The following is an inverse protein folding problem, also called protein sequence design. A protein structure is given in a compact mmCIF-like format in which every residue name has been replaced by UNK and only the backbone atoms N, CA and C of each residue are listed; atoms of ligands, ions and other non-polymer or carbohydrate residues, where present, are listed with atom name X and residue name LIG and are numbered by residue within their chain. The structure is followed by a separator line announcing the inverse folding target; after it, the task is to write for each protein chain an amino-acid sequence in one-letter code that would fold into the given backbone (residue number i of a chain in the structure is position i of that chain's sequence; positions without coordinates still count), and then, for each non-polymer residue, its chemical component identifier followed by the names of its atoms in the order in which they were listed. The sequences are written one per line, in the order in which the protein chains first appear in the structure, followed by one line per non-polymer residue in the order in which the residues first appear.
data_IF_178064849544
#
_entry.id   IF_178064849544
#
_cell.length_a   1.000
_cell.length_b   1.000
_cell.length_c   1.000
_cell.angle_alpha   90.00
_cell.angle_beta   90.00
_cell.angle_gamma   90.00
#
_symmetry.space_group_name_H-M   'P 1'
#
loop_
_entity.id
_entity.type
_entity.pdbx_description
1 polymer ?
#
# COMPACT_ATOMS: atom_id res chain seq x y z
N UNK A 1 1.44 58.70 -35.46
CA UNK A 1 0.31 57.69 -35.05
C UNK A 1 1.73 56.28 -34.26
N UNK A 2 1.67 56.38 -33.23
CA UNK A 2 2.41 54.92 -32.64
C UNK A 2 2.00 54.51 -32.83
N UNK A 3 2.21 53.16 -33.35
CA UNK A 3 2.14 51.57 -33.24
C UNK A 3 2.18 50.83 -32.83
N UNK A 4 1.22 51.11 -31.33
CA UNK A 4 1.39 50.15 -30.19
C UNK A 4 1.54 49.17 -30.83
N UNK A 5 2.58 47.81 -30.63
CA UNK A 5 2.35 46.21 -31.65
C UNK A 5 1.66 46.12 -30.59
N UNK A 6 0.24 45.42 -31.84
CA UNK A 6 -0.73 44.31 -30.85
C UNK A 6 -0.30 43.29 -30.53
N UNK A 7 0.91 42.81 -30.73
CA UNK A 7 1.66 42.27 -30.08
C UNK A 7 1.94 42.13 -28.28
N UNK A 8 2.13 43.56 -27.94
CA UNK A 8 2.34 43.77 -26.58
C UNK A 8 0.95 43.42 -25.95
N UNK A 9 0.09 44.08 -26.76
CA UNK A 9 -1.58 44.12 -25.55
C UNK A 9 -1.97 42.80 -25.73
N UNK A 10 -1.43 41.73 -27.08
CA UNK A 10 -1.81 40.00 -26.32
C UNK A 10 -1.04 39.56 -25.62
N UNK A 11 -0.05 39.65 -25.37
CA UNK A 11 1.01 39.31 -24.39
C UNK A 11 0.44 39.39 -22.89
N UNK A 12 -0.10 40.79 -22.79
CA UNK A 12 -0.09 41.59 -21.02
C UNK A 12 -1.57 40.63 -21.20
N UNK A 13 -2.51 40.66 -22.23
CA UNK A 13 -4.12 39.99 -21.35
C UNK A 13 -3.84 38.51 -21.59
N UNK A 14 -2.74 38.00 -22.47
CA UNK A 14 -2.60 36.19 -22.43
C UNK A 14 -1.76 36.23 -20.69
N UNK A 15 -1.26 36.84 -20.40
CA UNK A 15 -0.27 36.89 -18.93
C UNK A 15 -1.16 36.67 -17.65
N UNK A 16 -2.31 37.88 -17.98
CA UNK A 16 -3.33 38.75 -16.94
C UNK A 16 -4.54 37.25 -16.65
N UNK A 17 -4.71 36.77 -18.26
CA UNK A 17 -5.60 35.69 -17.94
C UNK A 17 -5.25 34.46 -17.07
N UNK A 18 -3.93 34.63 -17.41
CA UNK A 18 -3.02 33.31 -16.68
C UNK A 18 -3.12 33.08 -15.45
N UNK A 19 -2.45 34.46 -14.96
CA UNK A 19 -2.35 34.62 -13.35
C UNK A 19 -3.50 34.58 -12.59
N UNK A 20 -4.70 35.18 -13.52
CA UNK A 20 -5.75 35.44 -12.85
C UNK A 20 -6.70 34.29 -12.42
N UNK A 21 -6.52 33.05 -13.75
CA UNK A 21 -6.95 31.92 -13.50
C UNK A 21 -6.03 31.29 -11.95
N UNK A 22 -5.13 31.38 -12.08
CA UNK A 22 -4.52 30.72 -10.95
C UNK A 22 -4.79 30.85 -9.29
N UNK A 23 -4.91 32.50 -9.44
CA UNK A 23 -5.36 32.86 -8.42
C UNK A 23 -6.82 32.56 -7.61
N UNK A 24 -7.52 32.34 -8.52
CA UNK A 24 -9.31 32.15 -8.07
C UNK A 24 -8.53 30.53 -7.95
N UNK A 25 -7.71 29.75 -8.37
CA UNK A 25 -8.08 28.15 -7.84
C UNK A 25 -7.28 27.86 -6.31
N UNK A 26 -6.05 29.10 -6.04
CA UNK A 26 -6.15 29.31 -4.27
C UNK A 26 -7.08 28.88 -3.46
N UNK A 27 -8.00 29.71 -3.43
CA UNK A 27 -8.97 29.81 -2.64
C UNK A 27 -10.43 28.77 -2.72
N UNK A 28 -10.24 28.12 -3.48
CA UNK A 28 -10.96 27.00 -2.67
C UNK A 28 -11.18 26.96 -1.12
N UNK A 29 -11.53 27.87 -0.71
CA UNK A 29 -12.22 27.67 0.89
C UNK A 29 -12.33 26.16 1.16
N UNK A 30 -11.62 25.49 2.15
CA UNK A 30 -12.21 23.56 1.61
C UNK A 30 -13.81 23.82 2.29
N UNK A 31 -14.94 23.58 1.70
CA UNK A 31 -16.37 23.56 1.57
C UNK A 31 -16.48 23.01 2.84
N UNK A 32 -17.00 23.65 4.04
CA UNK A 32 -17.02 23.32 5.49
C UNK A 32 -17.81 22.03 5.49
N UNK A 33 -17.44 21.22 5.36
CA UNK A 33 -17.75 19.85 5.24
C UNK A 33 -19.23 19.61 6.30
N UNK A 34 -20.15 19.70 6.04
CA UNK A 34 -21.27 19.39 6.51
C UNK A 34 -21.30 18.49 7.45
N UNK A 35 -21.43 18.48 9.03
CA UNK A 35 -21.09 17.59 9.49
C UNK A 35 -21.01 16.02 9.76
N UNK A 36 -20.00 15.41 10.46
CA UNK A 36 -20.60 13.90 9.47
C UNK A 36 -21.57 13.40 9.65
N UNK A 37 -22.57 12.83 8.61
CA UNK A 37 -23.43 11.71 8.91
C UNK A 37 -23.07 10.87 10.12
N UNK A 38 -23.93 10.75 11.18
CA UNK A 38 -23.44 9.52 12.13
C UNK A 38 -23.46 8.30 11.25
N UNK A 39 -22.64 7.31 11.63
CA UNK A 39 -22.20 6.49 11.35
C UNK A 39 -23.27 5.49 12.09
N UNK A 40 -24.50 5.14 11.26
CA UNK A 40 -25.26 3.77 11.86
C UNK A 40 -24.12 2.45 11.37
N UNK A 41 -23.59 2.21 12.20
CA UNK A 41 -22.74 1.43 12.16
C UNK A 41 -23.38 0.08 12.44
N UNK A 42 -24.26 -0.68 11.02
CA UNK A 42 -24.64 -2.33 11.20
C UNK A 42 -23.41 -2.52 10.16
N UNK A 43 -22.26 -2.76 10.72
CA UNK A 43 -21.59 -3.64 10.29
C UNK A 43 -21.87 -5.17 10.25
N UNK A 44 -22.51 -5.88 9.53
CA UNK A 44 -22.76 -6.89 9.68
C UNK A 44 -21.45 -7.93 9.23
N UNK A 45 -21.03 -8.49 10.41
CA UNK A 45 -19.66 -8.96 10.51
C UNK A 45 -20.25 -10.42 9.69
N UNK A 46 -19.71 -10.99 9.02
CA UNK A 46 -19.77 -12.24 8.42
C UNK A 46 -18.83 -12.87 8.23
N UNK A 47 -18.91 -14.05 9.32
CA UNK A 47 -17.04 -14.38 9.05
C UNK A 47 -16.85 -15.67 7.84
N UNK A 48 -15.93 -14.51 6.80
CA UNK A 48 -15.67 -15.32 5.49
C UNK A 48 -14.52 -16.40 6.10
N UNK A 49 -15.03 -17.92 6.37
CA UNK A 49 -13.77 -18.64 6.19
C UNK A 49 -13.75 -19.27 5.19
N UNK A 50 -12.63 -18.95 4.48
CA UNK A 50 -12.39 -19.72 2.96
C UNK A 50 -11.33 -20.35 3.39
N UNK A 51 -11.69 -21.58 3.63
CA UNK A 51 -10.59 -23.09 3.52
C UNK A 51 -10.56 -23.23 2.14
N UNK A 52 -9.43 -22.67 1.42
CA UNK A 52 -8.95 -23.37 0.58
C UNK A 52 -7.66 -24.56 0.14
N UNK A 53 -8.01 -25.74 0.26
CA UNK A 53 -7.81 -27.27 0.65
C UNK A 53 -8.22 -27.85 -0.90
N UNK A 54 -7.22 -27.55 -1.75
CA UNK A 54 -7.27 -28.52 -2.95
C UNK A 54 -6.49 -29.42 -3.17
N UNK A 55 -6.79 -30.97 -2.40
CA UNK A 55 -6.37 -32.02 -2.55
C UNK A 55 -6.75 -32.76 -3.02
N UNK A 56 -6.09 -33.17 -3.89
CA UNK A 56 -6.84 -34.47 -5.23
C UNK A 56 -6.28 -35.59 -5.31
N UNK A 57 -7.01 -36.69 -4.66
CA UNK A 57 -6.49 -38.40 -5.10
C UNK A 57 -5.33 -39.19 -3.84
N UNK A 58 -6.02 -39.63 -2.99
CA UNK A 58 -5.59 -40.94 -2.49
C UNK A 58 -6.54 -41.79 -1.54
N UNK A 59 -7.58 -42.23 -2.56
CA UNK A 59 -8.17 -43.70 -1.85
C UNK A 59 -7.28 -44.41 -1.09
N UNK A 60 -7.32 -44.81 0.20
CA UNK A 60 -7.30 -46.20 0.89
C UNK A 60 -7.17 -46.24 1.98
N UNK A 61 -8.39 -47.27 2.63
CA UNK A 61 -8.08 -47.95 3.28
C UNK A 61 -7.96 -48.07 5.05
N UNK A 62 -9.41 -48.19 5.94
CA UNK A 62 -9.40 -49.07 6.51
C UNK A 62 -9.38 -48.55 8.21
N UNK A 63 -10.77 -48.65 8.79
CA UNK A 63 -10.99 -49.20 10.22
C UNK A 63 -10.46 -48.57 11.58
N UNK A 64 -10.73 -48.12 12.30
CA UNK A 64 -10.95 -48.62 13.87
C UNK A 64 -10.26 -47.82 14.85
N UNK A 65 -10.84 -46.99 15.94
CA UNK A 65 -10.58 -46.79 17.47
C UNK A 65 -9.48 -45.42 17.81
N UNK A 66 -9.80 -45.09 18.07
CA UNK A 66 -9.09 -44.73 19.89
C UNK A 66 -10.29 -43.11 19.75
N UNK A 67 -10.92 -43.47 21.53
CA UNK A 67 -10.59 -42.63 22.77
C UNK A 67 -10.97 -41.17 22.32
N UNK A 68 -11.66 -40.64 22.74
CA UNK A 68 -12.50 -39.48 23.24
C UNK A 68 -11.55 -38.66 24.45
N UNK A 69 -10.65 -38.71 24.35
CA UNK A 69 -10.26 -37.50 25.86
C UNK A 69 -10.56 -36.74 25.61
N UNK A 70 -11.10 -35.98 27.00
CA UNK A 70 -11.48 -34.65 27.26
C UNK A 70 -10.70 -33.24 27.00
N UNK A 71 -10.96 -32.50 26.38
CA UNK A 71 -9.71 -31.71 26.54
C UNK A 71 -10.20 -30.65 27.50
N UNK A 72 -8.81 -31.04 28.50
CA UNK A 72 -8.42 -30.02 29.76
C UNK A 72 -8.63 -28.48 29.52
N UNK A 73 -10.13 -27.68 29.91
CA UNK A 73 -10.53 -26.59 29.81
C UNK A 73 -9.04 -26.09 30.49
N UNK A 74 -7.72 -25.36 30.21
CA UNK A 74 -6.81 -24.45 29.96
C UNK A 74 -7.15 -22.94 29.15
N UNK A 75 -8.59 -22.78 29.09
CA UNK A 75 -8.65 -21.74 28.79
C UNK A 75 -7.74 -20.45 29.26
N UNK A 76 -7.02 -20.17 28.82
CA UNK A 76 -5.90 -19.19 28.91
C UNK A 76 -6.98 -18.30 29.03
N UNK A 77 -7.42 -17.25 30.03
CA UNK A 77 -7.85 -15.79 29.92
C UNK A 77 -7.29 -14.81 29.06
N UNK A 78 -7.45 -15.24 27.74
CA UNK A 78 -7.32 -13.83 26.87
C UNK A 78 -7.77 -12.71 27.55
N UNK A 79 -6.86 -11.68 28.22
CA UNK A 79 -7.09 -10.65 28.73
C UNK A 79 -7.48 -9.88 28.02
N UNK A 80 -8.77 -9.04 28.53
CA UNK A 80 -9.56 -8.55 27.41
C UNK A 80 -8.63 -7.35 26.88
N UNK A 81 -7.67 -7.45 26.25
CA UNK A 81 -7.40 -5.89 25.27
C UNK A 81 -8.13 -5.01 24.57
N UNK A 82 -7.78 -4.20 24.15
CA UNK A 82 -8.70 -2.93 23.71
C UNK A 82 -9.08 -3.73 22.23
N UNK A 83 -10.04 -3.67 21.24
CA UNK A 83 -10.42 -4.26 19.99
C UNK A 83 -9.47 -3.77 19.11
N UNK A 84 -8.48 -4.84 18.68
CA UNK A 84 -7.34 -4.46 17.51
C UNK A 84 -7.64 -5.59 16.60
N UNK A 85 -7.50 -5.21 15.25
CA UNK A 85 -7.14 -5.76 14.37
C UNK A 85 -5.45 -6.42 13.72
N UNK A 86 -5.10 -7.79 13.90
CA UNK A 86 -4.17 -8.10 13.38
C UNK A 86 -3.89 -8.62 12.34
N UNK A 87 -2.98 -7.82 11.75
CA UNK A 87 -2.68 -8.21 10.03
C UNK A 87 -1.55 -8.92 10.04
N UNK A 88 -1.77 -10.33 9.66
CA UNK A 88 -0.07 -11.54 9.97
C UNK A 88 -0.23 -11.73 8.75
N UNK A 89 1.12 -12.27 8.47
CA UNK A 89 1.99 -12.17 7.07
C UNK A 89 2.96 -13.20 7.18
N UNK A 90 3.38 -13.54 6.42
CA UNK A 90 4.69 -14.86 5.96
C UNK A 90 5.04 -14.57 4.71
N UNK A 91 6.53 -13.83 4.86
CA UNK A 91 7.30 -14.32 3.46
C UNK A 91 8.14 -15.46 3.36
N UNK A 92 8.07 -16.93 2.54
CA UNK A 92 8.83 -17.43 2.41
C UNK A 92 10.17 -17.46 1.20
N UNK A 93 11.15 -18.31 1.43
CA UNK A 93 12.00 -17.76 -0.02
C UNK A 93 12.04 -19.27 0.08
N UNK A 94 12.03 -19.63 -1.82
CA UNK A 94 12.92 -20.84 -1.92
C UNK A 94 14.28 -20.96 -1.56
N UNK A 95 14.91 -22.24 -2.29
CA UNK A 95 16.10 -23.23 -1.41
C UNK A 95 17.38 -21.84 -2.33
N UNK A 96 18.02 -21.46 -1.23
CA UNK A 96 18.94 -20.98 -1.27
C UNK A 96 20.57 -21.71 -1.31
N UNK A 97 21.05 -21.82 -2.54
CA UNK A 97 22.29 -23.05 -1.93
C UNK A 97 23.35 -23.03 -0.99
N UNK A 98 23.82 -21.59 -0.79
CA UNK A 98 24.90 -21.42 0.25
C UNK A 98 24.71 -20.00 1.17
N UNK A 99 24.25 -19.47 0.48
CA UNK A 99 23.84 -17.71 1.27
C UNK A 99 23.22 -17.85 1.97
N UNK A 100 23.33 -17.71 3.67
CA UNK A 100 22.09 -17.51 4.80
C UNK A 100 22.03 -16.22 4.58
N UNK A 101 22.82 -14.75 4.59
CA UNK A 101 22.36 -13.61 4.46
C UNK A 101 21.18 -13.01 3.23
N UNK A 102 21.81 -13.72 1.86
CA UNK A 102 21.17 -13.79 0.68
C UNK A 102 19.38 -14.00 0.81
N UNK A 103 19.13 -15.39 1.54
CA UNK A 103 18.15 -15.88 2.21
C UNK A 103 17.12 -15.28 3.26
N UNK A 104 17.85 -14.76 4.01
CA UNK A 104 17.07 -13.35 5.10
C UNK A 104 16.84 -12.67 4.17
N UNK A 105 17.30 -12.06 3.39
CA UNK A 105 17.26 -10.70 2.43
C UNK A 105 16.10 -10.43 1.48
N UNK A 106 16.02 -12.20 1.20
CA UNK A 106 14.64 -12.07 0.24
C UNK A 106 13.62 -12.72 0.86
N UNK A 107 13.54 -12.93 2.05
CA UNK A 107 12.60 -13.51 3.05
C UNK A 107 12.21 -12.12 3.17
N UNK A 108 12.70 -11.56 3.88
CA UNK A 108 12.20 -9.80 4.82
C UNK A 108 11.64 -9.25 3.26
N UNK A 109 12.10 -9.17 2.26
CA UNK A 109 11.54 -8.30 1.01
C UNK A 109 10.12 -9.14 0.76
N UNK A 110 9.98 -10.68 0.59
CA UNK A 110 8.85 -11.07 0.49
C UNK A 110 7.81 -10.92 1.12
N UNK A 111 7.79 -11.17 2.85
CA UNK A 111 7.10 -10.61 3.98
C UNK A 111 6.86 -9.37 3.52
N UNK A 112 7.75 -8.16 3.42
CA UNK A 112 7.57 -7.05 3.40
C UNK A 112 6.17 -6.57 2.52
N UNK A 113 6.60 -7.25 1.09
CA UNK A 113 5.82 -7.58 -0.22
C UNK A 113 4.49 -7.65 0.18
N UNK A 114 4.37 -8.91 0.77
CA UNK A 114 2.76 -9.27 0.96
C UNK A 114 2.06 -8.37 2.02
N UNK A 115 2.78 -7.70 3.09
CA UNK A 115 2.32 -6.82 4.08
C UNK A 115 1.81 -5.84 3.30
N UNK A 116 2.26 -5.12 2.51
CA UNK A 116 1.79 -4.17 1.46
C UNK A 116 1.06 -4.36 0.93
N UNK A 117 0.91 -6.15 0.03
CA UNK A 117 -0.28 -6.18 -0.59
C UNK A 117 -1.70 -6.23 0.71
N UNK A 118 -1.55 -7.15 1.48
CA UNK A 118 -2.39 -7.05 2.38
C UNK A 118 -2.91 -5.51 3.34
N UNK A 119 -2.00 -5.06 3.45
CA UNK A 119 -2.20 -3.28 3.92
C UNK A 119 -3.74 -2.56 2.47
N UNK A 120 -2.74 -3.06 1.03
CA UNK A 120 -3.49 -2.32 0.26
C UNK A 120 -4.67 -3.01 -0.10
N UNK A 121 -5.19 -4.44 0.36
CA UNK A 121 -6.39 -5.03 0.48
C UNK A 121 -7.18 -4.36 1.86
N UNK A 122 -6.75 -4.13 2.76
CA UNK A 122 -7.41 -3.20 3.95
C UNK A 122 -7.48 -1.51 3.38
N UNK A 123 -7.09 -1.23 2.66
CA UNK A 123 -7.56 -0.11 2.14
C UNK A 123 -8.26 -0.14 0.96
N UNK A 124 -8.38 -0.87 0.13
CA UNK A 124 -9.49 -0.70 -0.81
C UNK A 124 -10.56 -1.85 0.37
N UNK A 125 -11.07 -2.16 1.19
CA UNK A 125 -11.88 -2.32 2.23
C UNK A 125 -12.40 -1.44 2.59
N UNK A 126 -11.66 -0.37 3.47
CA UNK A 126 -11.95 0.63 3.66
C UNK A 126 -12.42 2.07 3.19
N UNK A 127 -11.84 1.78 2.05
CA UNK A 127 -11.89 3.34 1.08
C UNK A 127 -12.25 3.10 -0.11
N UNK A 128 -12.61 1.74 -0.64
CA UNK A 128 -12.97 1.29 -2.29
C UNK A 128 -11.36 1.98 -2.96
N UNK A 129 -10.68 2.04 -2.42
CA UNK A 129 -9.42 2.72 -2.92
C UNK A 129 -8.15 1.74 -3.09
N UNK A 130 -7.42 1.35 -4.46
CA UNK A 130 -6.14 0.82 -4.27
C UNK A 130 -4.58 2.19 -4.22
N UNK A 131 -4.01 1.57 -3.17
CA UNK A 131 -2.82 2.54 -3.53
C UNK A 131 -1.64 2.38 -3.87
N UNK A 132 -0.54 3.06 -4.61
CA UNK A 132 0.38 2.84 -4.95
C UNK A 132 1.42 2.47 -3.51
N UNK A 133 2.65 1.73 -4.43
CA UNK A 133 3.51 1.26 -3.69
C UNK A 133 4.27 2.30 -2.74
N UNK A 134 4.51 3.70 -3.47
CA UNK A 134 4.88 4.65 -2.77
C UNK A 134 3.50 5.18 -1.74
N UNK A 135 2.56 5.03 -2.30
CA UNK A 135 1.60 5.83 -0.80
C UNK A 135 1.67 4.84 -0.37
N UNK A 136 1.98 3.63 -0.28
CA UNK A 136 1.67 2.02 0.89
C UNK A 136 3.06 2.50 1.53
N UNK A 137 3.56 2.76 0.76
CA UNK A 137 5.04 2.84 2.37
C UNK A 137 4.95 4.38 2.95
N UNK A 138 4.28 5.38 2.47
CA UNK A 138 4.27 6.65 2.99
C UNK A 138 3.15 6.02 4.43
N UNK A 139 2.10 5.42 3.77
CA UNK A 139 0.94 5.24 4.49
C UNK A 139 1.20 3.93 6.01
N UNK A 140 1.92 3.38 5.52
CA UNK A 140 2.81 2.26 6.35
C UNK A 140 3.36 3.44 7.66
N UNK A 141 4.53 4.46 7.15
CA UNK A 141 5.06 4.67 8.22
C UNK A 141 4.31 5.55 9.12
N UNK A 142 3.40 6.07 8.13
CA UNK A 142 2.33 7.28 9.39
C UNK A 142 1.90 6.25 10.19
N UNK A 143 0.95 4.77 9.91
CA UNK A 143 0.83 3.68 11.03
C UNK A 143 1.67 3.05 11.75
N UNK A 144 2.86 3.27 11.77
CA UNK A 144 4.15 2.81 12.47
C UNK A 144 4.28 3.88 13.39
N UNK A 145 3.73 5.35 12.76
CA UNK A 145 4.13 6.43 13.66
C UNK A 145 2.78 6.90 15.32
N UNK A 146 1.96 5.78 14.96
CA UNK A 146 0.51 5.72 15.88
C UNK A 146 0.28 5.40 17.00
N UNK A 147 0.11 5.90 18.30
CA UNK A 147 0.34 4.96 19.84
C UNK A 147 -0.55 4.22 19.54
N UNK A 148 -0.42 3.27 20.17
CA UNK A 148 -0.29 1.50 20.08
C UNK A 148 -0.33 0.93 19.29
N UNK A 149 0.26 1.27 17.80
CA UNK A 149 0.40 0.04 16.99
C UNK A 149 2.02 -0.45 17.04
N UNK A 150 1.48 -1.85 17.29
CA UNK A 150 2.68 -2.69 17.29
C UNK A 150 3.39 -3.37 16.23
N UNK A 151 4.67 -3.42 15.77
CA UNK A 151 4.95 -4.54 14.98
C UNK A 151 5.90 -5.09 15.40
N UNK A 152 5.71 -6.70 15.11
CA UNK A 152 6.40 -7.68 15.67
C UNK A 152 6.81 -8.91 14.51
N UNK A 153 8.31 -8.92 14.47
CA UNK A 153 8.76 -9.66 13.36
C UNK A 153 9.32 -10.46 13.92
N UNK A 154 9.63 -11.85 13.44
CA UNK A 154 9.80 -13.23 13.96
C UNK A 154 10.92 -13.19 12.96
N UNK A 155 11.37 -14.17 12.34
CA UNK A 155 12.66 -14.90 11.60
C UNK A 155 13.42 -16.22 12.33
N UNK A 156 12.44 -17.03 11.37
CA UNK A 156 13.20 -18.58 11.39
C UNK A 156 13.85 -19.43 10.23
N UNK A 157 15.11 -19.23 10.70
CA UNK A 157 15.95 -20.18 9.28
C UNK A 157 16.24 -21.99 9.54
N UNK A 158 16.01 -21.92 8.68
CA UNK A 158 15.70 -23.91 9.17
C UNK A 158 16.74 -24.37 7.47
N UNK A 159 17.77 -25.04 8.13
CA UNK A 159 18.29 -25.90 7.15
C UNK A 159 17.66 -27.17 6.55
N UNK A 160 17.41 -27.27 5.60
CA UNK A 160 16.62 -28.31 5.25
C UNK A 160 17.64 -29.33 4.38
N UNK A 161 17.46 -30.59 3.97
CA UNK A 161 18.30 -31.38 3.05
C UNK A 161 18.54 -30.61 1.65
N UNK A 162 17.55 -29.64 1.35
CA UNK A 162 17.80 -28.95 -0.18
C UNK A 162 18.51 -28.54 0.04
N UNK A 163 18.58 -27.42 1.03
CA UNK A 163 19.37 -25.82 1.29
C UNK A 163 18.65 -25.14 2.37
N UNK A 164 19.16 -24.24 2.58
CA UNK A 164 18.56 -23.17 3.33
C UNK A 164 17.46 -22.39 2.77
N UNK A 165 16.50 -22.37 3.92
CA UNK A 165 15.11 -22.18 4.42
C UNK A 165 14.83 -21.03 4.96
N UNK A 166 14.42 -19.80 4.68
CA UNK A 166 13.99 -18.51 5.83
C UNK A 166 12.73 -18.55 5.15
N UNK A 167 12.28 -18.33 6.57
CA UNK A 167 11.09 -17.58 6.69
C UNK A 167 10.86 -16.62 7.95
N UNK A 168 9.94 -15.37 7.43
CA UNK A 168 10.10 -14.22 8.10
C UNK A 168 8.39 -13.85 8.24
N UNK A 169 8.03 -13.85 8.96
CA UNK A 169 6.52 -13.17 9.89
C UNK A 169 6.40 -12.21 10.39
N UNK A 170 5.76 -11.55 10.13
CA UNK A 170 5.63 -9.65 10.55
C UNK A 170 4.05 -9.71 11.02
N UNK A 171 4.07 -9.38 12.26
CA UNK A 171 2.67 -9.37 12.43
C UNK A 171 2.18 -7.75 13.34
N UNK A 172 1.59 -7.22 12.08
CA UNK A 172 1.14 -6.03 12.81
C UNK A 172 -0.36 -6.08 13.23
N UNK A 173 -0.40 -5.02 14.77
CA UNK A 173 -1.23 -4.77 15.33
C UNK A 173 -1.82 -3.43 15.66
N UNK A 174 -3.09 -3.31 14.59
CA UNK A 174 -3.95 -1.89 14.20
C UNK A 174 -4.56 -1.79 15.67
N UNK A 175 -5.26 -1.07 16.76
CA UNK A 175 -5.78 -0.53 17.40
C UNK A 175 -7.00 0.21 16.63
N UNK A 176 -8.46 -0.16 17.02
CA UNK A 176 -9.30 0.22 16.35
C UNK A 176 -9.39 1.62 16.34
N UNK A 177 -8.82 2.66 17.02
CA UNK A 177 -9.32 4.06 16.84
C UNK A 177 -8.21 4.30 15.68
N UNK A 178 -6.86 3.66 15.75
CA UNK A 178 -6.08 4.06 14.83
C UNK A 178 -6.67 3.54 12.95
N UNK A 179 -7.29 2.78 13.01
CA UNK A 179 -7.76 1.92 12.09
C UNK A 179 -8.73 3.15 11.35
N UNK A 180 -9.93 3.54 12.38
CA UNK A 180 -10.70 4.66 11.91
C UNK A 180 -9.96 5.69 11.59
N UNK A 181 -9.18 6.86 12.25
CA UNK A 181 -8.41 7.51 11.68
C UNK A 181 -7.54 7.23 10.37
N UNK A 182 -7.22 6.17 10.01
CA UNK A 182 -6.69 5.71 8.62
C UNK A 182 -7.58 5.90 7.95
N UNK A 183 -8.59 5.30 7.85
CA UNK A 183 -9.86 5.51 7.22
C UNK A 183 -10.17 6.83 6.52
N UNK A 184 -10.72 7.41 7.24
CA UNK A 184 -10.79 8.91 7.62
C UNK A 184 -9.87 9.49 6.57
N UNK A 185 -8.25 9.64 7.31
CA UNK A 185 -7.53 9.87 6.06
C UNK A 185 -7.18 9.45 5.02
N UNK A 186 -7.56 8.03 4.57
CA UNK A 186 -7.54 7.78 3.12
C UNK A 186 -9.07 8.40 2.16
N UNK A 187 -9.81 8.84 2.74
CA UNK A 187 -11.34 9.10 2.20
C UNK A 187 -10.61 10.62 2.01
N UNK A 188 -9.91 11.32 2.54
CA UNK A 188 -9.61 12.99 2.96
C UNK A 188 -8.68 12.89 1.41
N UNK A 189 -7.76 11.92 1.01
CA UNK A 189 -6.62 11.83 0.04
C UNK A 189 -7.44 11.51 -1.11
N UNK A 190 -8.53 10.72 -1.15
CA UNK A 190 -9.48 10.41 -1.96
C UNK A 190 -10.10 11.70 -2.55
N UNK A 191 -10.71 12.41 -1.51
CA UNK A 191 -11.05 13.53 -1.91
C UNK A 191 -10.87 15.20 -2.69
N UNK A 192 -9.34 15.05 -2.10
CA UNK A 192 -8.05 15.63 -3.16
C UNK A 192 -8.06 15.55 -4.11
N UNK A 193 -7.92 13.92 -4.30
CA UNK A 193 -7.46 13.27 -6.16
C UNK A 193 -8.84 13.42 -6.69
N UNK A 194 -10.20 13.49 -6.58
CA UNK A 194 -11.12 13.58 -7.08
C UNK A 194 -11.22 15.11 -7.05
N UNK A 195 -11.13 16.23 -6.46
CA UNK A 195 -11.15 17.36 -6.87
C UNK A 195 -10.28 18.26 -7.34
N UNK A 196 -8.71 17.62 -7.32
CA UNK A 196 -7.84 17.84 -8.47
C UNK A 196 -8.35 17.43 -9.64
N UNK A 197 -8.82 16.18 -10.15
CA UNK A 197 -8.89 15.36 -11.41
C UNK A 197 -10.28 16.49 -11.96
N UNK A 198 -11.32 17.13 -11.22
CA UNK A 198 -12.40 17.55 -11.43
C UNK A 198 -11.98 19.08 -11.54
N UNK A 199 -11.04 19.73 -11.25
CA UNK A 199 -10.82 21.04 -11.59
C UNK A 199 -9.72 20.70 -12.63
N UNK A 200 -8.69 20.27 -12.88
CA UNK A 200 -7.84 20.02 -14.21
C UNK A 200 -8.98 19.51 -15.18
N UNK A 201 -10.13 18.68 -15.33
CA UNK A 201 -10.79 18.83 -16.51
C UNK A 201 -11.57 20.05 -16.77
N UNK A 202 -11.93 21.01 -15.79
CA UNK A 202 -12.88 22.02 -16.02
C UNK A 202 -12.00 23.03 -16.08
N UNK A 203 -10.59 23.08 -15.77
CA UNK A 203 -9.70 23.84 -16.54
C UNK A 203 -8.83 23.65 -17.74
N UNK A 204 -9.40 22.24 -18.42
CA UNK A 204 -8.78 22.52 -19.67
C UNK A 204 -9.54 22.72 -20.47
N UNK A 205 -11.18 22.52 -20.47
CA UNK A 205 -12.44 23.00 -20.81
C UNK A 205 -12.34 24.42 -21.45
N UNK A 206 -12.53 25.16 -20.33
CA UNK A 206 -12.19 26.66 -19.82
C UNK A 206 -11.15 26.97 -21.07
N UNK A 207 -9.83 26.61 -21.03
CA UNK A 207 -8.31 27.08 -22.02
C UNK A 207 -8.73 26.66 -23.43
N UNK A 208 -9.54 25.56 -23.71
CA UNK A 208 -9.88 24.98 -24.89
C UNK A 208 -11.28 26.40 -25.43
N UNK A 209 -12.06 26.01 -24.76
CA UNK A 209 -12.96 27.62 -25.08
C UNK A 209 -12.18 28.71 -25.06
N UNK A 210 -11.36 29.45 -24.44
CA UNK A 210 -10.98 30.78 -25.00
C UNK A 210 -10.04 30.42 -26.48
N UNK A 211 -9.10 29.59 -25.91
CA UNK A 211 -8.73 28.88 -27.28
C UNK A 211 -9.24 29.42 -28.51
N UNK A 212 -10.34 28.25 -28.72
CA UNK A 212 -11.44 28.75 -29.86
C UNK A 212 -12.16 30.12 -30.21
N UNK A 213 -12.11 30.55 -29.03
CA UNK A 213 -12.52 31.82 -29.05
C UNK A 213 -11.35 33.25 -29.72
N UNK A 214 -10.11 32.76 -29.42
CA UNK A 214 -8.99 33.57 -29.35
C UNK A 214 -8.73 33.62 -31.10
N UNK A 215 -8.69 32.18 -31.56
CA UNK A 215 -8.80 31.09 -33.31
C UNK A 215 -9.87 32.80 -34.21
N UNK A 216 -11.16 31.78 -33.59
CA UNK A 216 -12.39 33.01 -34.14
C UNK A 216 -11.88 34.77 -34.51
N UNK A 217 -11.33 35.40 -33.41
CA UNK A 217 -11.11 36.58 -33.94
C UNK A 217 -10.16 37.12 -34.61
N UNK A 218 -9.03 36.02 -34.64
CA UNK A 218 -8.20 35.89 -35.83
C UNK A 218 -8.30 35.65 -36.45
N UNK A 219 -9.15 34.59 -36.88
CA UNK A 219 -9.91 34.13 -38.12
C UNK A 219 -10.67 35.43 -39.60
N UNK A 220 -11.28 35.91 -38.35
CA UNK A 220 -11.78 37.41 -38.60
C UNK A 220 -11.14 38.53 -39.06
N UNK A 221 -9.88 38.75 -38.17
CA UNK A 221 -8.94 40.03 -38.35
C UNK A 221 -8.66 39.80 -40.01
N UNK A 222 -7.82 38.30 -40.50
CA UNK A 222 -6.93 37.46 -41.17
C UNK A 222 -7.87 37.70 -42.84
N UNK A 223 -9.19 38.14 -42.55
CA UNK A 223 -9.86 37.58 -43.68
C UNK A 223 -9.95 36.37 -43.93
N UNK A 224 -9.98 35.29 -43.18
CA UNK A 224 -10.08 33.76 -43.45
C UNK A 224 -9.14 33.42 -44.65
N UNK A 225 -8.04 34.27 -44.87
CA UNK A 225 -7.24 33.43 -46.06
C UNK A 225 -6.01 32.19 -45.17
N UNK A 226 -6.04 32.18 -43.71
CA UNK A 226 -5.10 31.25 -43.35
C UNK A 226 -5.71 30.37 -42.54
N UNK A 227 -6.92 30.23 -42.65
CA UNK A 227 -8.28 29.72 -41.34
C UNK A 227 -7.60 27.73 -41.45
N UNK A 228 -7.23 27.14 -42.43
CA UNK A 228 -6.72 25.87 -42.38
C UNK A 228 -5.11 25.82 -41.40
N UNK A 229 -4.12 26.15 -41.72
CA UNK A 229 -3.10 26.29 -40.89
C UNK A 229 -2.76 27.17 -39.59
N UNK A 230 -4.02 27.86 -39.32
CA UNK A 230 -4.15 28.80 -38.29
C UNK A 230 -4.60 27.48 -37.19
N UNK A 231 -5.99 26.95 -37.46
CA UNK A 231 -6.41 26.32 -36.71
C UNK A 231 -5.60 24.47 -36.60
N UNK A 232 -5.12 24.07 -37.70
CA UNK A 232 -4.02 23.13 -37.08
C UNK A 232 -2.79 23.65 -35.94
N UNK A 233 -2.52 24.99 -35.78
CA UNK A 233 -1.62 25.33 -35.21
C UNK A 233 -1.72 25.95 -33.80
N UNK A 234 -3.15 26.04 -33.66
CA UNK A 234 -4.08 26.15 -32.53
C UNK A 234 -4.50 25.10 -32.32
N UNK A 235 -4.70 24.23 -32.59
CA UNK A 235 -4.87 22.50 -31.94
C UNK A 235 -3.67 21.96 -31.46
N UNK A 236 -2.24 22.18 -32.64
CA UNK A 236 -1.33 21.51 -31.95
C UNK A 236 -0.95 22.29 -30.79
N UNK A 237 -0.82 23.57 -30.36
CA UNK A 237 -0.42 24.10 -29.58
C UNK A 237 -1.21 23.86 -28.31
N UNK A 238 -2.54 23.69 -28.50
CA UNK A 238 -3.69 23.11 -26.71
C UNK A 238 -3.45 22.47 -26.54
N UNK A 239 -2.78 20.86 -27.62
CA UNK A 239 -2.87 19.86 -27.47
C UNK A 239 -1.57 19.66 -26.50
N UNK A 240 -0.60 20.02 -26.56
CA UNK A 240 0.96 20.09 -25.63
C UNK A 240 0.35 20.63 -24.48
N UNK A 241 0.12 21.63 -24.43
CA UNK A 241 -0.74 22.46 -23.42
C UNK A 241 -1.47 22.02 -22.47
N UNK A 242 -2.32 20.78 -23.02
CA UNK A 242 -3.07 20.14 -22.51
C UNK A 242 -2.19 18.88 -21.54
N UNK A 243 -1.26 18.42 -22.85
CA UNK A 243 -0.56 17.18 -22.03
C UNK A 243 0.81 17.73 -20.95
N UNK A 244 1.19 18.84 -21.27
CA UNK A 244 1.93 19.03 -20.06
C UNK A 244 1.49 19.71 -18.58
N UNK A 245 -0.22 20.38 -18.73
CA UNK A 245 -0.68 20.45 -17.71
C UNK A 245 -0.97 19.31 -16.84
N UNK A 246 -1.51 18.23 -17.57
CA UNK A 246 -1.70 16.71 -17.27
C UNK A 246 -0.81 16.33 -16.85
N UNK A 247 0.31 16.21 -17.15
CA UNK A 247 1.88 15.83 -16.65
C UNK A 247 2.12 16.16 -15.33
N UNK A 248 2.31 17.69 -15.59
CA UNK A 248 2.79 18.20 -13.99
C UNK A 248 1.58 18.15 -13.13
N UNK A 249 0.21 17.96 -13.50
CA UNK A 249 -1.38 17.54 -12.52
C UNK A 249 -0.34 16.18 -11.20
N UNK A 250 -0.05 14.83 -12.77
CA UNK A 250 0.01 14.39 -12.24
C UNK A 250 1.02 14.11 -11.44
N UNK A 251 2.61 14.39 -11.69
CA UNK A 251 3.62 14.70 -11.09
C UNK A 251 3.10 15.36 -9.58
N UNK A 252 2.46 15.99 -9.34
CA UNK A 252 2.17 16.95 -8.26
C UNK A 252 1.39 16.21 -7.00
N UNK A 253 0.54 15.55 -7.79
CA UNK A 253 -0.55 14.10 -6.99
C UNK A 253 -0.13 13.34 -7.06
N UNK A 254 1.08 12.74 -7.10
CA UNK A 254 1.37 11.58 -7.22
C UNK A 254 2.45 11.54 -6.65
N UNK A 255 3.84 12.05 -6.24
CA UNK A 255 4.95 12.20 -6.09
C UNK A 255 4.67 12.80 -4.40
N UNK A 256 4.58 11.77 -3.52
CA UNK A 256 4.59 12.02 -2.14
C UNK A 256 5.42 13.00 -1.39
N UNK A 257 5.84 14.08 -0.25
CA UNK A 257 7.40 13.85 0.20
C UNK A 257 8.17 12.68 0.29
N UNK A 258 9.49 13.43 -0.42
CA UNK A 258 10.33 12.21 -0.38
C UNK A 258 10.24 11.81 1.09
N UNK A 259 11.57 10.75 1.24
CA UNK A 259 11.33 10.08 2.33
C UNK A 259 12.17 10.96 3.10
N UNK A 260 12.27 11.73 4.17
CA UNK A 260 13.08 12.19 5.12
C UNK A 260 14.58 11.29 5.08
N UNK A 261 15.41 12.18 4.89
CA UNK A 261 16.74 11.85 4.48
C UNK A 261 17.50 11.04 5.96
N UNK A 262 16.76 11.08 6.86
CA UNK A 262 17.18 10.99 8.92
C UNK A 262 16.53 9.57 8.72
N UNK A 263 15.61 8.75 8.29
CA UNK A 263 15.79 7.30 8.09
C UNK A 263 15.92 6.06 7.87
N UNK A 264 17.21 6.58 6.91
CA UNK A 264 18.16 4.85 6.64
C UNK A 264 19.64 5.32 8.45
N UNK A 265 18.73 4.69 9.20
CA UNK A 265 19.94 4.20 10.00
C UNK A 265 20.27 3.56 10.16
N UNK A 266 21.38 3.01 10.61
CA UNK A 266 22.10 1.95 9.94
C UNK A 266 21.44 0.55 11.13
N UNK A 267 21.26 -0.27 9.60
CA UNK A 267 20.50 -1.86 10.43
C UNK A 267 20.96 -1.58 12.16
N UNK A 268 20.40 -2.20 12.82
CA UNK A 268 20.44 -2.83 14.52
C UNK A 268 21.33 -4.11 14.27
N UNK A 269 22.41 -4.30 14.85
CA UNK A 269 23.30 -5.52 14.71
C UNK A 269 22.06 -6.17 14.86
N UNK A 270 22.59 -7.71 14.45
CA UNK A 270 21.48 -9.16 14.87
C UNK A 270 21.61 -8.97 16.32
N UNK A 271 20.43 -9.24 16.83
CA UNK A 271 20.24 -9.04 18.59
C UNK A 271 20.31 -10.98 18.52
N UNK A 272 21.83 -11.22 18.42
CA UNK A 272 21.87 -12.25 19.12
C UNK A 272 21.22 -12.51 20.11
N UNK A 273 19.93 -13.85 20.31
CA UNK A 273 19.18 -14.45 21.26
C UNK A 273 19.95 -15.17 21.35
N UNK A 274 20.26 -15.73 23.05
CA UNK A 274 20.99 -16.88 23.52
C UNK A 274 20.32 -17.74 22.44
N UNK A 275 21.27 -19.02 21.57
CA UNK A 275 20.65 -19.94 21.51
C UNK A 275 20.50 -20.50 22.63
N UNK A 276 18.83 -20.82 22.84
CA UNK A 276 18.15 -21.86 23.98
C UNK A 276 19.29 -22.61 24.46
N UNK A 277 19.63 -22.66 25.83
CA UNK A 277 20.90 -23.43 26.47
C UNK A 277 20.00 -24.73 26.74
N UNK A 278 20.37 -25.36 25.33
CA UNK A 278 19.42 -26.76 26.07
C UNK A 278 18.60 -26.66 27.08
N UNK A 279 17.29 -27.41 27.09
CA UNK A 279 16.78 -28.22 27.53
C UNK A 279 17.99 -29.50 27.91
N UNK A 280 18.40 -29.85 28.68
CA UNK A 280 18.81 -30.79 29.04
C UNK A 280 17.83 -32.42 28.54
N UNK A 281 17.93 -32.77 27.66
CA UNK A 281 17.40 -34.16 27.48
C UNK A 281 17.89 -34.91 28.76
N UNK A 282 17.21 -35.67 29.56
CA UNK A 282 17.51 -36.37 30.38
C UNK A 282 17.96 -37.42 30.01
N UNK A 283 19.30 -38.10 30.36
CA UNK A 283 20.08 -39.20 29.26
C UNK A 283 19.24 -40.52 29.84
N UNK A 284 18.71 -40.33 28.28
CA UNK A 284 17.87 -42.01 28.73
C UNK A 284 18.98 -42.84 29.03
N UNK A 285 18.43 -43.75 29.76
CA UNK A 285 19.11 -44.74 31.52
C UNK A 285 19.99 -46.25 29.93
N UNK A 286 21.31 -46.50 30.16
CA UNK A 286 21.39 -46.93 29.38
C UNK A 286 21.17 -48.34 29.90
N UNK A 287 19.90 -48.96 29.20
CA UNK A 287 19.87 -50.60 29.47
C UNK A 287 21.25 -51.28 29.26
N UNK A 288 22.17 -51.69 30.02
CA UNK A 288 23.08 -52.58 29.97
C UNK A 288 22.22 -53.77 30.23
N UNK A 289 21.89 -55.24 29.66
CA UNK A 289 22.14 -56.37 30.04
C UNK A 289 20.81 -57.16 29.36
N UNK A 290 21.00 -57.90 28.18
CA UNK A 290 22.38 -59.26 28.04
C UNK A 290 21.91 -59.96 27.75
N UNK A 291 22.86 -60.47 26.92
CA UNK A 291 22.81 -61.85 25.60
C UNK A 291 23.05 -62.67 26.85
N UNK A 292 22.19 -63.75 26.98
CA UNK A 292 23.30 -65.25 26.88
C UNK A 292 22.46 -66.33 25.62
N UNK A 293 23.44 -66.73 24.77
CA UNK A 293 23.34 -67.98 24.59
C UNK A 293 22.30 -68.72 25.04
N UNK A 294 21.49 -69.80 24.35
CA UNK A 294 20.88 -71.39 24.39
C UNK A 294 20.56 -71.92 23.40
N UNK A 295 21.55 -72.69 22.89
CA UNK A 295 21.48 -73.75 21.81
C UNK A 295 20.06 -74.67 22.64
N UNK A 296 19.41 -75.59 22.45
CA UNK A 296 19.22 -76.63 22.81
C UNK A 296 17.87 -77.07 21.77
N UNK A 297 18.05 -78.27 20.99
CA UNK A 297 16.43 -78.84 20.26
C UNK A 297 16.43 -79.06 18.79
#
# INVERSE_FOLDING_TARGET
MPHASLGHLVQAAVGWAVLAGWAWFGQAEPAQAAGPPEPLLAVALFPSVVGGTGQTGGLSGRAAGSSSEPPAAGATAQAVGPPSRTVRVWGEVGVHPVDRQAACQEAEQNALNSLYEQLNSLAQELASQRLSRRQLTVEYAWLLAQPGVEQSQQMDVQEKPYGLVARQEITLRLPMAVLARWSQRLQDLQAERTAWLIGGAVGTLLVWLVGFLLTGLVDRATGAYYRTPLVVLMLLVLSVLTVLGWWWIGTKTFDPPGPSPNLAGPCPPPRVVPAYAGTQYPAAPAGEGGHPSRLAG
#
